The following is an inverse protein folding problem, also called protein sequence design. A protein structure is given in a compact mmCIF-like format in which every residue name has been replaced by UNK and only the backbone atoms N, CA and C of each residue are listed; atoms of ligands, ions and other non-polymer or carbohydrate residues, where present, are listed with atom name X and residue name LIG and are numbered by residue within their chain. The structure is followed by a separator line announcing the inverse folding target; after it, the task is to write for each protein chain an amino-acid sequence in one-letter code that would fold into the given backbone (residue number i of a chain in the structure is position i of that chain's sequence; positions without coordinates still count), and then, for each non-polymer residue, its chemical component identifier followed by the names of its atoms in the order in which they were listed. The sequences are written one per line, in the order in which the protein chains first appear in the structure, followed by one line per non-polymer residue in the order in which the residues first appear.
data_IF_560205619356
#
_entry.id   IF_560205619356
#
_cell.length_a   1.000
_cell.length_b   1.000
_cell.length_c   1.000
_cell.angle_alpha   90.00
_cell.angle_beta   90.00
_cell.angle_gamma   90.00
#
_symmetry.space_group_name_H-M   'P 1'
#
loop_
_entity.id
_entity.type
_entity.pdbx_description
1 polymer ?
#
# COMPACT_ATOMS: atom_id res chain seq x y z
N UNK A 1 0.18 -22.18 -2.33
CA UNK A 1 -1.28 -22.77 -1.98
C UNK A 1 -2.09 -21.61 -2.39
N UNK A 2 -3.35 -22.61 -3.30
CA UNK A 2 -4.09 -21.60 -3.95
C UNK A 2 -5.19 -20.27 -2.76
N UNK A 3 -5.53 -19.28 -2.76
CA UNK A 3 -6.52 -18.36 -2.29
C UNK A 3 -7.50 -19.13 -1.93
N UNK A 4 -8.08 -18.90 -0.81
CA UNK A 4 -9.80 -19.17 -0.91
C UNK A 4 -10.66 -18.58 -1.16
N UNK A 5 -11.87 -19.30 -1.70
CA UNK A 5 -12.66 -18.66 -2.70
C UNK A 5 -13.24 -16.77 -1.81
N UNK A 6 -13.16 -17.00 -0.62
CA UNK A 6 -13.85 -15.63 -0.21
C UNK A 6 -12.97 -14.71 -0.34
N UNK A 7 -11.51 -15.20 -0.01
CA UNK A 7 -10.65 -14.03 -0.59
C UNK A 7 -10.70 -13.08 -1.61
N UNK A 8 -10.41 -14.67 -2.70
CA UNK A 8 -11.05 -13.86 -4.25
C UNK A 8 -12.83 -13.34 -4.40
N UNK A 9 -13.70 -13.35 -3.98
CA UNK A 9 -15.02 -12.48 -4.20
C UNK A 9 -14.74 -11.37 -3.83
N UNK A 10 -14.15 -11.11 -2.31
CA UNK A 10 -13.43 -9.71 -1.66
C UNK A 10 -12.75 -8.96 -2.57
N UNK A 11 -11.70 -10.03 -3.56
CA UNK A 11 -10.91 -9.32 -4.56
C UNK A 11 -11.63 -8.75 -5.97
N UNK A 12 -12.66 -9.70 -6.43
CA UNK A 12 -13.19 -9.20 -7.43
C UNK A 12 -14.23 -8.06 -7.29
N UNK A 13 -14.97 -7.85 -6.60
CA UNK A 13 -15.55 -6.94 -5.64
C UNK A 13 -15.11 -5.39 -5.97
N UNK A 14 -14.00 -4.96 -6.04
CA UNK A 14 -13.59 -3.36 -6.05
C UNK A 14 -13.15 -3.35 -7.49
N UNK A 15 -12.46 -4.86 -7.96
CA UNK A 15 -12.16 -4.73 -9.21
C UNK A 15 -13.52 -4.47 -10.40
N UNK A 16 -13.86 -4.92 -10.15
CA UNK A 16 -15.27 -4.74 -11.16
C UNK A 16 -15.66 -3.37 -11.04
N UNK A 17 -15.71 -2.35 -9.93
CA UNK A 17 -15.63 -1.50 -9.77
C UNK A 17 -14.87 -0.27 -10.15
N UNK A 18 -13.32 -0.45 -9.56
CA UNK A 18 -12.98 -0.03 -10.72
C UNK A 18 -12.54 0.01 -12.16
N UNK A 19 -13.10 -1.11 -12.97
CA UNK A 19 -13.13 -1.33 -14.44
C UNK A 19 -14.21 -0.89 -14.56
N UNK A 20 -15.47 -0.89 -14.69
CA UNK A 20 -16.85 -0.17 -14.88
C UNK A 20 -16.66 1.20 -14.74
N UNK A 21 -15.68 1.99 -13.60
CA UNK A 21 -15.34 3.20 -13.58
C UNK A 21 -14.92 3.77 -15.00
N UNK A 22 -14.02 3.14 -14.64
CA UNK A 22 -12.93 3.74 -15.61
C UNK A 22 -13.29 2.90 -17.37
N UNK A 23 -14.24 2.51 -17.38
CA UNK A 23 -14.72 2.24 -18.65
C UNK A 23 -16.00 3.09 -19.11
N UNK A 24 -16.68 3.14 -18.18
CA UNK A 24 -17.99 4.64 -18.50
C UNK A 24 -17.97 5.40 -17.74
N UNK A 25 -16.45 6.11 -17.39
CA UNK A 25 -16.78 7.59 -16.31
C UNK A 25 -17.45 9.04 -16.67
N UNK A 26 -18.06 8.85 -18.06
CA UNK A 26 -19.47 10.12 -18.52
C UNK A 26 -20.59 9.22 -17.95
N UNK A 27 -20.84 7.83 -17.10
CA UNK A 27 -22.07 8.03 -16.39
C UNK A 27 -21.87 7.99 -15.37
N UNK A 28 -20.62 7.55 -14.37
CA UNK A 28 -20.77 8.19 -13.11
C UNK A 28 -20.77 9.42 -12.54
N UNK A 29 -19.75 10.22 -13.88
CA UNK A 29 -19.79 11.45 -13.77
C UNK A 29 -21.19 12.36 -13.98
N UNK A 30 -21.91 11.80 -14.87
CA UNK A 30 -23.41 12.26 -15.00
C UNK A 30 -24.53 12.17 -13.71
N UNK A 31 -24.12 10.59 -13.04
CA UNK A 31 -24.42 9.85 -11.58
C UNK A 31 -24.26 11.05 -10.45
N UNK A 32 -23.33 11.13 -10.49
CA UNK A 32 -22.87 12.14 -9.30
C UNK A 32 -23.09 13.72 -9.77
N UNK A 33 -23.05 14.25 -10.80
CA UNK A 33 -23.64 15.56 -10.82
C UNK A 33 -25.37 15.88 -10.85
N UNK A 34 -25.36 14.72 -11.27
CA UNK A 34 -27.27 14.29 -10.81
C UNK A 34 -27.85 14.84 -9.43
N UNK A 35 -27.01 14.57 -8.66
CA UNK A 35 -27.01 14.61 -7.33
C UNK A 35 -26.75 16.00 -6.50
N UNK A 36 -24.93 16.66 -6.83
CA UNK A 36 -25.23 17.77 -6.87
C UNK A 36 -25.71 18.83 -7.29
N UNK A 37 -26.16 19.03 -8.20
CA UNK A 37 -26.61 20.19 -9.52
C UNK A 37 -28.21 20.56 -8.46
N UNK A 38 -28.75 19.95 -7.42
CA UNK A 38 -29.90 20.49 -6.86
C UNK A 38 -29.01 21.55 -5.69
N UNK A 39 -27.54 21.16 -5.42
CA UNK A 39 -26.83 22.17 -4.20
C UNK A 39 -26.14 23.64 -5.11
N UNK A 40 -25.84 23.22 -5.98
CA UNK A 40 -25.38 24.54 -6.83
C UNK A 40 -25.44 24.89 -8.27
N UNK A 41 -27.06 25.42 -8.30
CA UNK A 41 -27.83 25.54 -9.13
C UNK A 41 -26.39 26.71 -10.48
N UNK A 42 -25.98 27.09 -9.64
CA UNK A 42 -25.14 28.53 -10.41
C UNK A 42 -23.81 27.42 -11.65
N UNK A 43 -23.92 26.45 -11.33
CA UNK A 43 -22.70 25.92 -11.76
C UNK A 43 -23.48 25.00 -12.65
N UNK A 44 -23.51 24.64 -13.97
CA UNK A 44 -23.88 23.72 -15.20
C UNK A 44 -22.75 22.86 -14.88
N UNK A 45 -23.06 21.80 -14.18
CA UNK A 45 -22.11 20.73 -14.50
C UNK A 45 -22.40 19.74 -15.94
N UNK A 46 -23.12 19.26 -16.06
CA UNK A 46 -23.75 19.01 -17.81
C UNK A 46 -22.74 19.11 -18.90
N UNK A 47 -22.66 20.78 -19.06
CA UNK A 47 -22.02 21.54 -19.83
C UNK A 47 -20.61 21.97 -20.04
N UNK A 48 -19.90 21.37 -18.93
CA UNK A 48 -18.27 21.54 -18.55
C UNK A 48 -17.57 20.96 -19.71
N UNK A 49 -16.70 21.06 -20.05
CA UNK A 49 -16.03 21.05 -21.34
C UNK A 49 -15.12 19.44 -20.62
N UNK A 50 -15.19 19.24 -19.62
CA UNK A 50 -14.91 17.90 -18.81
C UNK A 50 -15.84 16.94 -20.02
N UNK A 51 -17.01 16.79 -19.95
CA UNK A 51 -17.87 15.76 -20.47
C UNK A 51 -17.64 15.26 -21.77
N UNK A 52 -16.98 16.00 -22.66
CA UNK A 52 -16.72 15.72 -24.26
C UNK A 52 -15.74 14.66 -23.68
N UNK A 53 -14.20 15.09 -23.14
CA UNK A 53 -13.30 14.61 -22.75
C UNK A 53 -13.19 12.79 -22.01
N UNK A 54 -14.23 12.94 -21.17
CA UNK A 54 -14.63 11.57 -20.53
C UNK A 54 -15.15 10.75 -20.93
N UNK A 55 -16.19 11.16 -22.04
CA UNK A 55 -16.77 10.29 -23.42
C UNK A 55 -15.77 9.64 -24.50
N UNK A 56 -14.75 10.66 -25.01
CA UNK A 56 -13.36 10.11 -25.81
C UNK A 56 -12.39 9.37 -24.63
N UNK A 57 -12.22 9.42 -23.43
CA UNK A 57 -11.69 8.73 -22.89
C UNK A 57 -11.94 7.10 -22.91
N UNK A 58 -13.19 7.20 -22.04
CA UNK A 58 -13.78 6.06 -22.04
C UNK A 58 -13.96 5.15 -23.41
N UNK A 59 -14.39 6.02 -24.57
CA UNK A 59 -14.03 5.11 -26.14
C UNK A 59 -13.15 4.59 -26.15
N UNK A 60 -11.99 5.48 -26.12
CA UNK A 60 -10.47 5.16 -26.19
C UNK A 60 -10.22 3.72 -25.03
N UNK A 61 -10.49 3.83 -23.80
CA UNK A 61 -10.19 2.84 -23.74
C UNK A 61 -11.21 1.10 -23.91
N UNK A 62 -12.07 1.83 -24.29
CA UNK A 62 -12.84 0.32 -25.00
C UNK A 62 -12.30 -0.13 -26.30
N UNK A 63 -12.12 0.41 -27.12
CA UNK A 63 -11.42 0.59 -28.27
C UNK A 63 -10.24 -0.18 -28.00
N UNK A 64 -9.02 0.33 -27.34
CA UNK A 64 -8.14 -0.44 -26.70
C UNK A 64 -8.24 -1.88 -26.54
N UNK A 65 -9.40 -1.87 -25.18
CA UNK A 65 -9.45 -3.60 -25.13
C UNK A 65 -10.00 -4.48 -26.08
N UNK A 66 -10.71 -3.90 -27.03
CA UNK A 66 -11.32 -4.69 -27.95
C UNK A 66 -10.64 -5.38 -28.77
N UNK A 67 -9.55 -4.20 -28.95
CA UNK A 67 -8.34 -4.08 -29.84
C UNK A 67 -7.49 -5.43 -29.62
N UNK A 68 -6.89 -5.33 -28.24
CA UNK A 68 -6.00 -6.85 -27.13
C UNK A 68 -6.80 -7.26 -27.29
N UNK A 69 -8.27 -8.12 -27.48
CA UNK A 69 -8.99 -8.97 -27.45
C UNK A 69 -8.63 -9.60 -28.76
N UNK A 70 -8.71 -8.74 -29.59
CA UNK A 70 -8.84 -9.14 -31.03
C UNK A 70 -7.35 -9.42 -31.52
N UNK A 71 -6.78 -8.62 -31.08
CA UNK A 71 -4.99 -9.18 -31.10
C UNK A 71 -4.64 -10.57 -30.53
N UNK A 72 -4.86 -10.59 -29.36
CA UNK A 72 -4.75 -11.94 -28.57
C UNK A 72 -5.36 -12.84 -29.09
N UNK A 73 -7.08 -13.20 -29.18
CA UNK A 73 -7.82 -14.26 -29.76
C UNK A 73 -6.47 -14.77 -31.62
N UNK A 74 -6.49 -13.44 -32.22
CA UNK A 74 -5.42 -14.04 -33.45
C UNK A 74 -4.40 -14.86 -33.06
N UNK A 75 -3.64 -13.90 -32.49
CA UNK A 75 -2.11 -14.51 -31.55
C UNK A 75 -2.37 -16.20 -31.43
N UNK A 76 -3.38 -16.37 -30.69
CA UNK A 76 -3.99 -18.03 -29.73
C UNK A 76 -4.57 -18.62 -31.38
N UNK A 77 -4.89 -18.13 -32.20
CA UNK A 77 -5.29 -19.00 -33.59
C UNK A 77 -3.85 -19.38 -34.02
N UNK A 78 -3.18 -18.82 -34.79
CA UNK A 78 -1.90 -18.95 -35.55
C UNK A 78 -1.08 -19.68 -34.41
N UNK A 79 -0.85 -19.58 -32.88
CA UNK A 79 -0.11 -20.51 -32.47
C UNK A 79 -0.47 -21.45 -31.62
N UNK A 80 -2.03 -21.99 -32.47
CA UNK A 80 -2.60 -23.51 -31.99
C UNK A 80 -1.85 -23.98 -31.86
N UNK A 81 -1.41 -24.47 -33.41
CA UNK A 81 -0.54 -25.79 -34.01
C UNK A 81 0.98 -25.59 -33.19
N UNK A 82 1.70 -24.74 -32.82
CA UNK A 82 2.54 -24.46 -32.17
C UNK A 82 2.87 -24.77 -30.97
N UNK A 83 3.97 -26.36 -30.72
CA UNK A 83 4.21 -26.55 -29.67
C UNK A 83 4.96 -25.35 -28.70
N UNK A 84 4.83 -24.98 -27.42
CA UNK A 84 5.63 -24.21 -26.68
C UNK A 84 6.24 -24.63 -25.26
N UNK A 85 7.28 -25.14 -25.57
CA UNK A 85 8.61 -25.89 -24.44
C UNK A 85 8.98 -24.55 -23.48
N UNK A 86 8.75 -24.64 -22.29
CA UNK A 86 9.48 -23.53 -21.04
C UNK A 86 11.06 -24.45 -20.95
N UNK A 87 11.80 -23.51 -21.46
CA UNK A 87 13.42 -23.42 -20.84
C UNK A 87 13.92 -23.36 -20.00
N UNK A 88 15.26 -23.51 -18.97
CA UNK A 88 15.49 -23.14 -18.06
C UNK A 88 16.03 -21.01 -17.81
N UNK A 89 15.84 -20.99 -17.31
CA UNK A 89 15.64 -19.41 -17.47
C UNK A 89 17.13 -18.30 -17.03
N UNK A 90 18.30 -19.59 -17.26
CA UNK A 90 19.64 -19.01 -16.83
C UNK A 90 20.61 -20.36 -17.81
N UNK A 91 20.06 -21.14 -18.73
CA UNK A 91 20.55 -22.66 -18.93
C UNK A 91 21.76 -22.41 -19.89
N UNK A 92 21.93 -20.75 -20.33
CA UNK A 92 23.16 -20.81 -21.32
C UNK A 92 24.70 -20.52 -20.45
N UNK A 93 24.31 -20.07 -19.41
CA UNK A 93 25.59 -19.54 -18.69
C UNK A 93 25.06 -20.18 -16.84
N UNK A 94 24.61 -20.85 -16.25
CA UNK A 94 24.16 -21.71 -15.24
C UNK A 94 22.89 -23.03 -14.85
N UNK A 95 23.81 -24.07 -15.25
CA UNK A 95 22.62 -25.12 -15.10
C UNK A 95 22.42 -25.35 -13.99
N UNK A 96 22.66 -24.71 -12.73
CA UNK A 96 21.61 -25.10 -11.40
C UNK A 96 21.20 -24.04 -11.02
N UNK A 97 20.34 -23.43 -11.81
CA UNK A 97 19.30 -22.18 -11.63
C UNK A 97 18.46 -22.60 -10.89
N UNK A 98 18.01 -22.91 -9.81
CA UNK A 98 17.03 -22.97 -9.36
C UNK A 98 15.94 -22.01 -9.33
N UNK A 99 14.65 -21.52 -9.19
CA UNK A 99 14.05 -20.23 -9.47
C UNK A 99 13.48 -20.23 -7.69
N UNK A 100 13.58 -20.89 -6.97
CA UNK A 100 13.03 -20.84 -5.12
C UNK A 100 14.36 -19.71 -5.19
N UNK A 101 15.55 -20.06 -5.05
CA UNK A 101 16.78 -19.74 -4.46
C UNK A 101 17.94 -18.63 -4.97
N UNK A 102 17.30 -18.61 -6.19
CA UNK A 102 18.29 -17.38 -7.51
C UNK A 102 17.19 -16.39 -7.90
N UNK A 103 16.30 -16.35 -6.70
CA UNK A 103 14.77 -14.94 -7.11
C UNK A 103 15.68 -13.74 -6.19
N UNK A 104 15.61 -12.95 -7.02
CA UNK A 104 15.95 -11.07 -6.47
C UNK A 104 14.49 -11.12 -5.29
N UNK A 105 15.02 -10.69 -4.27
CA UNK A 105 14.10 -10.35 -3.60
C UNK A 105 13.42 -8.84 -3.40
N UNK A 106 12.52 -8.58 -2.81
CA UNK A 106 11.88 -7.34 -3.15
C UNK A 106 12.71 -6.22 -2.56
N UNK A 107 13.50 -6.23 -1.94
CA UNK A 107 14.63 -4.83 -1.49
C UNK A 107 15.68 -5.15 -2.64
N UNK A 108 16.23 -6.42 -3.51
CA UNK A 108 16.77 -5.83 -4.66
C UNK A 108 16.62 -5.39 -5.47
N UNK A 109 15.10 -5.53 -5.87
CA UNK A 109 14.17 -4.60 -7.08
C UNK A 109 14.24 -3.32 -6.80
N UNK A 110 13.89 -3.18 -5.11
CA UNK A 110 14.10 -1.78 -4.78
C UNK A 110 15.36 -1.11 -4.52
N UNK A 111 16.46 -1.38 -4.42
CA UNK A 111 17.55 -0.79 -4.19
C UNK A 111 18.08 0.14 -4.63
N UNK A 112 17.44 0.23 -6.45
CA UNK A 112 18.28 1.61 -7.06
C UNK A 112 17.52 3.02 -6.60
N UNK A 113 16.05 2.81 -6.38
CA UNK A 113 14.91 3.39 -5.42
C UNK A 113 15.54 3.79 -4.51
N UNK A 114 15.77 3.27 -3.62
CA UNK A 114 16.19 3.30 -1.94
C UNK A 114 17.39 4.40 -1.92
N UNK A 115 18.22 3.78 -3.04
CA UNK A 115 19.52 4.68 -3.30
C UNK A 115 19.28 6.22 -3.64
N UNK A 116 18.30 6.43 -4.69
CA UNK A 116 17.97 7.62 -4.78
C UNK A 116 17.42 8.95 -4.21
N UNK A 117 15.92 7.76 -3.15
CA UNK A 117 15.96 8.28 -2.04
C UNK A 117 16.97 8.05 -0.44
N UNK A 118 18.08 8.35 -0.35
CA UNK A 118 18.79 7.93 0.54
C UNK A 118 18.68 9.20 1.79
N UNK A 119 18.27 10.14 1.17
CA UNK A 119 17.96 11.09 2.60
C UNK A 119 16.68 10.59 3.40
N UNK A 120 15.57 9.94 2.60
CA UNK A 120 14.58 9.19 3.70
C UNK A 120 14.85 7.68 3.65
N UNK A 121 15.51 7.01 3.46
CA UNK A 121 15.79 5.72 3.43
C UNK A 121 17.08 5.38 4.44
N UNK A 122 17.45 4.42 5.38
CA UNK A 122 18.39 3.77 6.08
C UNK A 122 18.91 2.50 5.99
N UNK A 123 19.84 2.45 4.69
CA UNK A 123 20.08 1.23 4.39
C UNK A 123 21.30 0.47 4.57
N UNK A 124 21.03 -0.69 5.30
CA UNK A 124 21.98 -1.55 6.14
C UNK A 124 22.42 -2.79 5.05
N UNK A 125 23.40 -2.90 5.16
CA UNK A 125 23.70 -4.16 4.07
C UNK A 125 24.78 -4.85 4.68
N UNK A 126 25.11 -6.47 4.82
CA UNK A 126 26.22 -6.97 6.06
C UNK A 126 27.52 -6.81 4.53
N UNK A 127 28.63 -6.42 5.21
CA UNK A 127 29.69 -6.16 4.45
C UNK A 127 30.56 -7.76 4.42
N UNK A 128 30.44 -8.20 2.92
CA UNK A 128 31.36 -9.49 2.99
C UNK A 128 32.75 -8.80 2.25
N UNK A 129 33.22 -9.41 3.13
CA UNK A 129 34.71 -8.96 2.45
C UNK A 129 35.75 -9.85 2.39
N UNK A 130 36.16 -10.59 0.95
CA UNK A 130 37.22 -11.89 0.59
C UNK A 130 38.67 -11.61 1.05
N UNK A 131 39.47 -12.63 1.88
CA UNK A 131 40.80 -12.41 1.60
C UNK A 131 41.09 -12.48 0.33
N UNK A 132 42.62 -11.83 -0.08
CA UNK A 132 43.46 -12.09 -1.15
C UNK A 132 44.09 -13.23 -1.48
N UNK A 133 44.24 -14.17 -0.40
CA UNK A 133 44.81 -15.25 -0.39
C UNK A 133 43.42 -16.46 -0.46
N UNK A 134 42.17 -15.92 -0.45
CA UNK A 134 41.38 -16.93 0.07
C UNK A 134 40.79 -17.61 -1.62
N UNK A 135 41.35 -18.94 -1.70
CA UNK A 135 41.41 -19.48 -3.14
C UNK A 135 39.30 -20.15 -3.19
N UNK A 136 39.22 -20.55 -1.85
CA UNK A 136 38.24 -21.65 -1.80
C UNK A 136 37.25 -20.93 -0.75
N UNK A 137 36.15 -19.91 -0.44
CA UNK A 137 35.50 -18.86 0.53
C UNK A 137 34.52 -20.39 0.81
N UNK A 138 34.79 -19.93 2.10
CA UNK A 138 33.32 -20.76 3.14
C UNK A 138 32.35 -20.31 2.62
N UNK A 139 31.09 -21.26 2.70
CA UNK A 139 29.77 -20.63 2.13
C UNK A 139 29.40 -19.32 3.26
N UNK A 140 28.85 -18.26 2.68
CA UNK A 140 28.28 -17.07 3.55
C UNK A 140 27.32 -16.71 3.36
N UNK A 141 26.82 -15.80 4.37
CA UNK A 141 25.01 -15.73 4.15
C UNK A 141 25.00 -13.93 4.04
N UNK A 142 24.27 -13.47 3.26
CA UNK A 142 24.17 -11.42 2.92
C UNK A 142 22.78 -11.14 3.23
N UNK A 143 22.89 -10.54 4.04
CA UNK A 143 21.74 -9.64 4.52
C UNK A 143 21.50 -8.58 4.39
N UNK A 144 20.61 -8.04 3.55
CA UNK A 144 20.56 -6.04 3.27
C UNK A 144 19.05 -6.18 4.07
N UNK A 145 18.83 -4.97 4.91
CA UNK A 145 17.32 -4.41 5.41
C UNK A 145 17.61 -2.69 4.99
N UNK A 146 16.13 -2.15 4.76
CA UNK A 146 16.17 -0.77 4.52
C UNK A 146 15.53 -0.20 5.65
N UNK A 147 15.61 0.52 6.54
CA UNK A 147 14.59 1.53 7.32
C UNK A 147 14.28 3.17 6.87
N UNK A 148 13.14 3.07 7.52
CA UNK A 148 12.40 4.61 7.02
C UNK A 148 13.15 5.21 7.88
N UNK A 149 13.88 6.32 7.64
CA UNK A 149 14.83 7.54 8.29
C UNK A 149 13.16 8.39 9.24
N UNK A 150 12.29 8.46 8.75
CA UNK A 150 11.26 9.23 9.18
C UNK A 150 10.96 8.32 10.39
N UNK A 151 10.14 7.18 10.28
CA UNK A 151 9.85 6.23 11.17
C UNK A 151 10.57 6.25 12.99
N UNK A 152 12.11 5.85 12.35
CA UNK A 152 13.03 5.56 13.56
C UNK A 152 13.24 7.53 14.25
N UNK A 153 13.52 8.55 13.14
CA UNK A 153 13.72 10.05 13.70
C UNK A 153 12.61 10.38 14.27
N UNK A 154 11.76 10.35 13.83
CA UNK A 154 10.39 10.97 14.52
C UNK A 154 9.13 10.31 15.07
N UNK A 155 8.81 9.30 14.11
CA UNK A 155 7.35 8.20 14.55
C UNK A 155 7.97 7.31 16.04
N UNK A 156 9.01 6.76 15.84
CA UNK A 156 9.32 6.02 17.08
C UNK A 156 9.42 6.53 18.54
N UNK A 157 10.33 8.17 18.13
CA UNK A 157 10.77 8.46 19.16
C UNK A 157 9.44 9.11 20.24
N UNK A 158 8.03 9.70 19.18
CA UNK A 158 7.37 10.05 19.97
C UNK A 158 6.52 9.31 20.18
N UNK A 159 6.41 7.77 19.61
CA UNK A 159 5.25 6.80 20.23
C UNK A 159 5.96 6.17 21.66
N UNK A 160 6.97 6.09 21.40
CA UNK A 160 7.84 5.63 22.72
C UNK A 160 7.49 6.44 23.84
N UNK A 161 7.55 7.49 23.70
CA UNK A 161 7.52 8.75 24.78
C UNK A 161 5.98 8.86 25.27
N UNK A 162 5.03 8.76 24.20
CA UNK A 162 3.60 8.57 24.57
C UNK A 162 3.12 7.25 25.14
N UNK A 163 3.63 6.43 24.68
CA UNK A 163 4.17 4.90 25.47
C UNK A 163 4.33 5.20 27.32
N UNK A 164 4.95 6.02 27.22
CA UNK A 164 6.10 5.94 28.76
C UNK A 164 5.24 6.74 29.56
N UNK A 165 4.49 7.61 29.15
CA UNK A 165 3.48 8.21 29.32
C UNK A 165 2.04 7.88 30.06
N UNK A 166 1.59 7.25 28.90
CA UNK A 166 0.63 6.36 29.34
C UNK A 166 1.08 5.16 30.38
N UNK A 167 1.91 4.43 30.32
CA UNK A 167 2.27 3.42 31.54
C UNK A 167 2.91 4.20 32.71
N UNK A 168 2.87 5.59 32.58
CA UNK A 168 2.67 6.38 33.96
C UNK A 168 1.10 6.46 34.49
N UNK A 169 0.34 6.64 33.61
CA UNK A 169 -0.92 6.97 34.03
C UNK A 169 -1.68 5.84 34.28
N UNK A 170 -0.58 4.38 33.75
CA UNK A 170 -1.37 2.83 34.31
C UNK A 170 -1.50 3.37 35.58
N UNK A 171 -0.87 3.63 36.37
CA UNK A 171 -1.08 3.98 37.80
C UNK A 171 -2.40 4.57 38.51
N UNK A 172 -3.77 4.91 37.31
CA UNK A 172 -4.93 5.02 37.86
C UNK A 172 -5.45 4.08 37.95
N UNK A 173 -5.29 3.07 37.34
CA UNK A 173 -5.68 1.69 37.12
C UNK A 173 -5.45 0.62 38.34
N UNK A 174 -5.51 1.08 39.58
CA UNK A 174 -5.40 0.14 41.48
C UNK A 174 -6.40 -1.20 41.09
N UNK A 175 -6.83 -1.36 40.75
CA UNK A 175 -7.59 -2.39 40.61
C UNK A 175 -8.40 -2.34 41.92
N UNK A 176 -8.34 -1.04 42.81
CA UNK A 176 -9.90 -0.92 43.85
C UNK A 176 -10.73 -0.23 44.06
N UNK A 177 -12.19 -0.76 43.56
CA UNK A 177 -13.13 -0.04 43.56
C UNK A 177 -13.18 1.46 44.20
N UNK A 178 -12.55 1.52 45.22
CA UNK A 178 -12.59 3.08 45.89
C UNK A 178 -12.05 3.71 45.35
N UNK A 179 -11.36 3.58 44.66
CA UNK A 179 -10.59 4.78 43.78
C UNK A 179 -11.11 5.24 42.57
N UNK A 180 -12.09 4.45 42.00
CA UNK A 180 -12.86 4.51 41.03
C UNK A 180 -14.45 5.34 41.44
N UNK A 181 -14.12 5.08 42.78
CA UNK A 181 -14.94 6.59 43.29
C UNK A 181 -15.07 7.81 43.54
N UNK A 182 -13.22 7.59 44.00
CA UNK A 182 -12.91 8.69 44.84
C UNK A 182 -12.50 9.57 43.65
N UNK A 183 -12.02 9.37 42.31
CA UNK A 183 -11.54 10.25 41.57
C UNK A 183 -12.75 11.01 40.26
N UNK A 184 -13.80 10.43 40.04
CA UNK A 184 -14.92 11.42 39.92
C UNK A 184 -15.68 11.83 40.62
N UNK A 185 -15.66 11.70 41.80
CA UNK A 185 -15.89 12.52 42.96
C UNK A 185 -15.54 13.68 43.18
N UNK A 186 -13.57 13.97 43.41
CA UNK A 186 -12.82 14.73 43.13
C UNK A 186 -13.05 16.27 42.09
N UNK A 187 -13.19 15.26 40.81
CA UNK A 187 -13.73 16.26 39.78
C UNK A 187 -14.73 16.81 39.95
N UNK A 188 -16.04 16.48 39.85
CA UNK A 188 -17.42 17.17 40.44
C UNK A 188 -17.11 18.29 41.01
N UNK A 189 -16.14 18.13 42.23
CA UNK A 189 -16.31 18.76 43.67
C UNK A 189 -15.18 19.91 42.76
N UNK A 190 -14.00 19.72 42.26
CA UNK A 190 -12.91 20.60 41.55
C UNK A 190 -13.72 21.79 40.59
N UNK A 191 -15.18 20.73 39.35
CA UNK A 191 -15.26 21.46 38.84
C UNK A 191 -16.51 22.67 39.39
N UNK A 192 -17.44 22.50 40.38
CA UNK A 192 -18.39 22.74 41.47
C UNK A 192 -17.38 24.32 42.03
N UNK A 193 -16.26 24.16 42.37
CA UNK A 193 -15.38 24.70 42.80
C UNK A 193 -14.81 25.87 41.96
N UNK A 194 -14.39 25.91 40.48
CA UNK A 194 -13.84 26.43 39.30
C UNK A 194 -15.84 26.90 39.36
N UNK A 195 -16.38 26.75 38.89
CA UNK A 195 -17.91 27.35 38.58
C UNK A 195 -18.39 28.60 39.84
N UNK A 196 -18.07 28.45 40.90
CA UNK A 196 -18.51 29.29 42.01
C UNK A 196 -17.29 30.37 41.62
N UNK A 197 -16.29 29.84 41.43
CA UNK A 197 -15.22 31.09 41.57
C UNK A 197 -15.25 31.97 40.47
N UNK A 198 -16.07 31.37 39.58
CA UNK A 198 -16.28 32.22 37.75
C UNK A 198 -14.87 31.96 36.88
N UNK A 199 -13.91 31.35 37.42
CA UNK A 199 -12.85 30.72 36.67
C UNK A 199 -13.31 30.05 35.18
N UNK A 200 -14.29 29.41 35.10
CA UNK A 200 -15.11 28.64 33.94
C UNK A 200 -16.63 29.08 34.20
#
# INVERSE_FOLDING_TARGET
TEVAPSMRLAKLLPIFWIVIIGLLPLYFYQLITSVIQEKFPEIAFKNLPITNSLHWIGLLAMILIVLFIVFYAFRKLILKSKQVSLGATWGCGYQFANPATNQYTATSFAANFARIAKPLFIDHSDNISYGETEIFPIPRTFKTHTEDKIENTAIMPIANTLIIWVKKLAVLQTGKIQDYIMYPLFFIILIVLLTITNII
#
